data_IF_093277849668
#
_entry.id   IF_093277849668
#
_cell.length_a   1.000
_cell.length_b   1.000
_cell.length_c   1.000
_cell.angle_alpha   90.00
_cell.angle_beta   90.00
_cell.angle_gamma   90.00
#
_symmetry.space_group_name_H-M   'P 1'
#
loop_
_entity.id
_entity.type
_entity.pdbx_description
1 polymer ?
#
# COMPACT_ATOMS: atom_id res chain seq x y z
N UNK A 1 -8.21 21.12 2.00
CA UNK A 1 -6.54 21.59 2.41
C UNK A 1 -6.74 22.68 2.20
N UNK A 2 -7.04 23.36 0.85
CA UNK A 2 -6.84 25.22 0.68
C UNK A 2 -6.30 26.08 2.13
N UNK A 3 -7.53 25.60 3.00
CA UNK A 3 -8.16 26.49 4.00
C UNK A 3 -6.69 27.15 5.21
N UNK A 4 -5.30 26.28 4.84
CA UNK A 4 -4.02 26.65 5.30
C UNK A 4 -3.35 26.84 4.58
N UNK A 5 -3.13 26.58 3.62
CA UNK A 5 -2.26 27.31 2.87
C UNK A 5 -1.82 28.49 2.53
N UNK A 6 -0.79 28.72 2.76
CA UNK A 6 -0.23 30.76 2.92
C UNK A 6 -0.04 31.35 3.99
N UNK A 7 -1.04 30.53 5.53
CA UNK A 7 -0.95 31.40 7.00
C UNK A 7 0.60 30.70 7.39
N UNK A 8 0.84 31.49 8.56
CA UNK A 8 1.54 31.05 9.43
C UNK A 8 1.02 30.81 11.13
N UNK A 9 1.73 30.22 11.40
CA UNK A 9 0.91 29.55 12.55
C UNK A 9 2.16 29.18 13.74
N UNK A 10 1.52 29.58 14.78
CA UNK A 10 2.46 29.19 16.06
C UNK A 10 2.26 27.81 16.38
N UNK A 11 1.10 27.41 16.11
CA UNK A 11 0.40 25.74 16.22
C UNK A 11 -0.49 25.59 15.43
N UNK A 12 -0.68 24.28 15.47
CA UNK A 12 -1.71 23.70 14.78
C UNK A 12 -2.15 22.91 15.50
N UNK A 13 -3.74 22.24 15.89
CA UNK A 13 -4.22 21.34 16.04
C UNK A 13 -4.86 20.88 15.42
N UNK A 14 -4.98 19.25 14.86
CA UNK A 14 -5.75 18.01 14.55
C UNK A 14 -6.45 17.12 15.62
N UNK A 15 -7.79 17.82 15.42
CA UNK A 15 -8.70 16.85 16.17
C UNK A 15 -8.85 15.45 15.09
N UNK A 16 -9.49 14.19 15.89
CA UNK A 16 -10.03 12.83 14.88
C UNK A 16 -9.04 12.47 14.08
N UNK A 17 -7.60 13.02 13.69
CA UNK A 17 -7.11 12.76 12.80
C UNK A 17 -7.04 11.40 12.09
N UNK A 18 -7.12 10.24 12.68
CA UNK A 18 -7.09 8.91 12.18
C UNK A 18 -8.67 8.78 11.18
N UNK A 19 -9.93 9.83 11.70
CA UNK A 19 -11.05 9.67 10.38
C UNK A 19 -10.46 10.65 9.73
N UNK A 20 -9.73 11.17 9.57
CA UNK A 20 -9.16 12.02 7.98
C UNK A 20 -9.26 11.02 7.20
N UNK A 21 -9.65 11.07 5.93
CA UNK A 21 -9.39 9.98 4.53
C UNK A 21 -8.00 10.16 4.30
N UNK A 22 -7.52 8.73 3.46
CA UNK A 22 -5.92 8.62 3.89
C UNK A 22 -5.50 9.78 2.93
N UNK A 23 -5.99 10.04 1.52
CA UNK A 23 -5.82 10.81 0.23
C UNK A 23 -5.35 12.42 0.78
N UNK A 24 -7.19 12.76 1.88
CA UNK A 24 -6.85 13.75 2.39
C UNK A 24 -5.78 14.39 3.48
N UNK A 25 -5.25 13.40 4.08
CA UNK A 25 -4.38 13.79 5.47
C UNK A 25 -2.86 13.35 4.75
N UNK A 26 -2.64 12.81 3.99
CA UNK A 26 -1.42 12.69 3.14
C UNK A 26 -1.04 14.14 2.34
N UNK A 27 -2.37 14.72 1.21
CA UNK A 27 -2.31 16.05 0.92
C UNK A 27 -2.22 16.92 2.00
N UNK A 28 -2.83 16.71 2.70
CA UNK A 28 -2.64 18.05 4.29
C UNK A 28 -1.25 18.05 4.36
N UNK A 29 -0.61 17.02 4.92
CA UNK A 29 0.97 17.01 5.53
C UNK A 29 1.68 17.44 4.31
N UNK A 30 1.94 17.10 3.15
CA UNK A 30 2.39 17.57 1.84
C UNK A 30 2.21 18.80 1.60
N UNK A 31 1.37 19.64 2.10
CA UNK A 31 1.16 20.87 1.88
C UNK A 31 1.23 21.69 2.86
N UNK A 32 0.96 21.19 4.00
CA UNK A 32 0.57 22.48 5.25
C UNK A 32 1.98 21.74 6.56
N UNK A 33 2.92 20.72 6.23
CA UNK A 33 4.10 20.17 6.98
C UNK A 33 4.89 21.63 6.26
N UNK A 34 5.42 22.14 5.33
CA UNK A 34 6.71 23.30 4.84
C UNK A 34 6.08 24.07 5.68
N UNK A 35 4.80 24.69 5.49
CA UNK A 35 4.60 26.01 6.15
C UNK A 35 4.93 25.79 8.13
N UNK A 36 5.22 24.37 8.35
CA UNK A 36 4.98 24.59 9.74
C UNK A 36 6.65 24.31 9.88
N UNK A 37 7.15 23.79 9.46
CA UNK A 37 8.73 23.54 9.34
C UNK A 37 9.25 24.94 9.32
N UNK A 38 8.94 26.02 8.38
CA UNK A 38 9.36 27.38 8.46
C UNK A 38 9.25 27.77 9.53
N UNK A 39 8.38 27.63 10.55
CA UNK A 39 8.69 28.36 11.91
C UNK A 39 9.08 28.04 12.98
N UNK A 40 10.14 28.75 13.55
CA UNK A 40 11.12 28.32 14.63
C UNK A 40 10.84 28.10 16.04
N UNK A 41 9.36 28.08 16.33
CA UNK A 41 8.62 27.29 16.97
C UNK A 41 6.89 26.91 16.87
N UNK A 42 6.86 26.65 15.94
CA UNK A 42 5.35 26.22 15.61
C UNK A 42 5.05 24.56 16.42
N UNK A 43 4.55 24.17 16.83
CA UNK A 43 3.68 23.20 17.50
C UNK A 43 2.88 22.72 17.05
N UNK A 44 2.54 21.43 16.65
CA UNK A 44 1.84 20.24 15.74
C UNK A 44 1.15 19.08 16.70
N UNK A 45 0.03 19.34 17.30
CA UNK A 45 -0.95 18.30 18.38
C UNK A 45 -1.75 17.76 17.34
N UNK A 46 -1.47 16.51 17.76
CA UNK A 46 -2.05 15.72 16.18
C UNK A 46 -3.12 14.68 17.66
N UNK A 47 -4.40 14.71 17.90
CA UNK A 47 -5.72 13.86 18.89
C UNK A 47 -6.22 12.86 17.82
N UNK A 48 -6.45 12.14 18.47
CA UNK A 48 -7.17 11.04 18.05
C UNK A 48 -7.54 9.63 18.74
N UNK A 49 -8.71 8.52 18.44
CA UNK A 49 -8.69 7.32 18.90
C UNK A 49 -8.20 6.82 17.92
N UNK A 50 -7.54 5.76 17.71
CA UNK A 50 -7.29 4.65 16.70
C UNK A 50 -8.20 4.42 15.73
N UNK A 51 -7.95 4.55 14.20
CA UNK A 51 -8.94 4.06 13.25
C UNK A 51 -8.15 3.12 12.18
N UNK A 52 -7.92 2.33 12.35
CA UNK A 52 -7.11 1.37 11.29
C UNK A 52 -5.33 1.54 11.10
N UNK A 53 -4.34 1.04 9.92
CA UNK A 53 -3.12 1.68 10.05
C UNK A 53 -3.30 2.43 8.85
N UNK A 54 -3.51 3.87 9.37
CA UNK A 54 -3.56 4.38 8.89
C UNK A 54 -2.06 5.65 8.98
N UNK A 55 -2.38 7.01 8.23
CA UNK A 55 -1.36 8.11 8.17
C UNK A 55 -0.71 8.32 9.66
N UNK A 56 -2.07 8.48 10.66
CA UNK A 56 -1.99 8.36 12.32
C UNK A 56 -1.10 7.31 12.72
N UNK A 57 -1.69 5.80 12.34
CA UNK A 57 -0.67 5.02 13.08
C UNK A 57 0.76 5.07 12.54
N UNK A 58 1.05 5.77 11.34
CA UNK A 58 2.03 5.59 10.38
C UNK A 58 3.48 6.47 11.35
N UNK A 59 2.23 7.70 12.07
CA UNK A 59 3.30 8.72 12.91
C UNK A 59 3.17 8.16 14.06
N UNK A 60 2.65 7.82 14.75
CA UNK A 60 2.61 7.08 16.04
C UNK A 60 3.92 5.59 15.85
N UNK A 61 3.74 4.96 14.85
CA UNK A 61 4.49 4.34 15.19
C UNK A 61 6.52 4.38 14.90
N UNK A 62 6.38 5.74 13.62
CA UNK A 62 7.33 6.23 13.78
C UNK A 62 7.94 7.05 14.89
N UNK A 63 7.33 7.72 15.50
CA UNK A 63 7.59 8.55 17.07
C UNK A 63 8.07 7.07 17.97
N UNK A 64 7.25 6.17 18.10
CA UNK A 64 7.56 5.11 19.32
C UNK A 64 9.13 4.62 18.44
N UNK A 65 9.47 4.03 17.28
CA UNK A 65 10.67 3.98 16.75
C UNK A 65 11.50 5.40 16.56
N UNK A 66 11.56 6.47 17.28
CA UNK A 66 12.46 7.44 17.26
C UNK A 66 12.85 8.02 15.69
N UNK A 67 11.73 7.51 14.66
CA UNK A 67 12.17 7.70 13.24
C UNK A 67 11.62 9.47 12.83
N UNK A 68 11.11 9.83 14.05
CA UNK A 68 10.20 11.25 13.87
C UNK A 68 10.87 12.02 15.24
N UNK A 69 9.96 13.47 14.97
CA UNK A 69 10.21 14.44 16.23
C UNK A 69 8.92 14.26 17.39
N UNK A 70 7.64 13.37 16.80
CA UNK A 70 6.86 13.36 18.02
C UNK A 70 7.02 12.92 19.04
N UNK A 71 6.19 13.36 20.33
CA UNK A 71 6.22 12.88 21.02
C UNK A 71 4.97 12.16 21.55
N UNK A 72 4.76 10.94 21.70
CA UNK A 72 3.57 9.91 21.84
C UNK A 72 3.01 10.66 23.54
N UNK A 73 1.83 10.69 23.66
CA UNK A 73 1.24 10.68 25.03
C UNK A 73 -0.19 9.42 24.52
N UNK A 74 0.24 8.38 25.69
CA UNK A 74 -1.25 7.73 25.35
C UNK A 74 -2.32 7.62 26.44
N UNK A 75 -3.16 7.92 26.64
CA UNK A 75 -3.94 7.70 27.94
C UNK A 75 -5.11 6.70 27.54
N UNK A 76 -5.05 5.57 28.19
CA UNK A 76 -5.62 4.53 27.78
C UNK A 76 -6.39 4.18 29.65
N UNK A 77 -7.77 4.22 29.27
CA UNK A 77 -8.92 4.07 29.94
C UNK A 77 -8.56 3.81 31.71
N UNK A 78 -7.96 3.08 32.01
CA UNK A 78 -7.81 2.62 33.79
C UNK A 78 -7.32 4.04 34.25
N UNK A 79 -6.74 4.59 33.69
CA UNK A 79 -5.81 6.25 33.64
C UNK A 79 -6.44 7.16 33.76
N UNK A 80 -7.83 6.89 33.29
CA UNK A 80 -9.06 8.36 33.50
C UNK A 80 -9.74 7.60 34.91
N UNK A 81 -9.36 8.52 36.23
CA UNK A 81 -10.54 8.78 37.06
C UNK A 81 -11.65 8.20 37.23
N UNK A 82 -12.51 7.25 37.80
CA UNK A 82 -13.75 7.02 37.54
C UNK A 82 -14.24 5.61 36.47
N UNK A 83 -13.07 5.24 35.77
CA UNK A 83 -13.60 4.40 35.05
C UNK A 83 -12.44 2.73 35.50
N UNK A 84 -13.49 1.80 36.60
CA UNK A 84 -13.35 0.53 36.80
C UNK A 84 -13.43 -0.18 35.93
N UNK A 85 -13.42 -1.74 36.57
CA UNK A 85 -13.73 -2.87 35.29
C UNK A 85 -15.06 -2.97 35.51
N UNK A 86 -16.44 -2.08 36.56
CA UNK A 86 -17.53 -2.73 36.03
C UNK A 86 -17.73 -1.27 35.46
N UNK A 87 -17.82 -0.08 34.75
CA UNK A 87 -17.55 0.82 34.01
C UNK A 87 -17.06 -0.07 32.85
N UNK A 88 -16.31 -0.77 32.68
CA UNK A 88 -15.67 -1.30 31.30
C UNK A 88 -16.56 -2.12 30.82
N UNK A 89 -17.28 -3.41 31.13
CA UNK A 89 -18.38 -4.36 31.33
C UNK A 89 -19.29 -3.73 30.52
N UNK A 90 -20.03 -2.73 31.44
CA UNK A 90 -20.65 -1.91 31.08
C UNK A 90 -20.85 -1.12 29.72
N UNK A 91 -19.75 -0.56 29.56
CA UNK A 91 -19.56 -0.24 27.93
C UNK A 91 -19.27 -0.95 27.17
N UNK A 92 -18.69 -2.08 27.34
CA UNK A 92 -18.53 -3.37 26.27
C UNK A 92 -20.05 -3.97 25.85
N UNK A 93 -20.90 -3.76 27.24
CA UNK A 93 -22.21 -4.72 26.75
C UNK A 93 -23.28 -3.25 25.91
N UNK A 94 -23.25 -1.86 26.35
CA UNK A 94 -23.90 -0.89 24.97
C UNK A 94 -22.88 -0.58 24.02
N UNK A 95 -22.04 -1.50 23.76
CA UNK A 95 -20.90 -1.18 22.56
C UNK A 95 -20.97 -2.35 21.67
N UNK A 96 -19.78 -2.69 21.72
CA UNK A 96 -19.07 -3.92 21.53
C UNK A 96 -17.28 -4.04 21.89
N UNK A 97 -16.81 -5.29 22.05
CA UNK A 97 -15.33 -5.54 22.69
C UNK A 97 -14.09 -4.71 21.22
N UNK A 98 -15.14 -5.00 20.11
CA UNK A 98 -13.81 -4.20 19.14
C UNK A 98 -14.09 -3.01 19.41
N UNK A 99 -15.04 -2.37 19.53
CA UNK A 99 -15.66 -0.83 20.03
C UNK A 99 -14.37 -0.28 21.15
N UNK A 100 -14.73 -1.39 22.07
CA UNK A 100 -14.11 -0.76 23.28
C UNK A 100 -12.57 -0.82 23.29
N UNK A 101 -11.98 -1.86 22.44
CA UNK A 101 -10.45 -1.83 21.89
C UNK A 101 -9.47 -0.33 21.34
N UNK A 102 -10.63 -0.22 20.45
CA UNK A 102 -10.83 1.09 19.70
C UNK A 102 -10.26 2.45 20.62
N UNK A 103 -11.57 2.65 20.77
CA UNK A 103 -11.86 3.83 21.48
C UNK A 103 -11.47 3.99 22.88
N UNK A 104 -10.89 3.13 24.07
CA UNK A 104 -10.61 3.29 25.24
C UNK A 104 -9.46 2.30 25.42
N UNK A 105 -8.99 1.35 24.62
CA UNK A 105 -7.31 0.13 25.10
C UNK A 105 -6.60 1.11 24.14
N UNK A 106 -7.05 2.22 23.09
CA UNK A 106 -6.22 3.06 21.76
C UNK A 106 -5.72 1.80 21.13
N UNK A 107 -6.19 0.79 20.91
CA UNK A 107 -5.77 -0.31 20.12
C UNK A 107 -5.81 0.17 18.45
N UNK A 108 -4.79 0.03 18.31
CA UNK A 108 -5.34 -0.13 16.44
C UNK A 108 -5.47 -1.09 16.32
N UNK A 109 -6.41 -1.44 15.66
CA UNK A 109 -7.31 -2.22 15.17
C UNK A 109 -7.10 -2.19 13.67
N UNK A 110 -7.10 -3.81 12.63
CA UNK A 110 -7.39 -3.95 11.72
C UNK A 110 -8.64 -3.74 10.41
N UNK A 111 -9.38 -3.86 9.62
CA UNK A 111 -10.75 -3.87 9.41
C UNK A 111 -10.83 -5.64 9.80
N UNK A 112 -12.14 -6.08 9.95
CA UNK A 112 -12.48 -7.46 10.01
C UNK A 112 -12.46 -7.63 8.63
N UNK A 113 -12.52 -9.12 8.72
CA UNK A 113 -12.23 -9.88 7.24
C UNK A 113 -11.40 -9.25 6.40
N UNK A 114 -10.07 -8.67 7.05
CA UNK A 114 -9.06 -8.63 5.70
C UNK A 114 -8.05 -9.85 5.62
N UNK A 115 -8.07 -9.65 3.68
CA UNK A 115 -7.48 -10.95 3.42
C UNK A 115 -6.45 -11.92 4.50
N UNK A 116 -5.33 -10.61 4.45
CA UNK A 116 -4.35 -11.35 5.84
C UNK A 116 -4.56 -11.61 7.27
N UNK A 117 -4.26 -11.91 7.55
CA UNK A 117 -4.74 -12.30 9.22
C UNK A 117 -4.08 -10.69 9.75
N UNK A 118 -5.11 -9.69 10.55
CA UNK A 118 -4.84 -8.43 11.58
C UNK A 118 -3.55 -9.17 12.80
N UNK A 119 -3.17 -9.83 13.02
CA UNK A 119 -2.19 -10.17 13.68
C UNK A 119 -0.77 -10.36 13.04
N UNK A 120 -0.72 -11.26 11.63
CA UNK A 120 0.13 -10.59 11.36
C UNK A 120 0.26 -9.69 10.56
N UNK A 121 -0.61 -8.70 10.38
CA UNK A 121 -0.49 -7.23 9.76
C UNK A 121 0.59 -6.60 10.88
N UNK A 122 0.07 -6.74 11.82
CA UNK A 122 0.80 -6.13 13.44
C UNK A 122 2.31 -6.28 12.97
N UNK A 123 2.52 -7.70 12.50
CA UNK A 123 3.88 -8.14 13.05
C UNK A 123 4.83 -7.64 11.44
N UNK A 124 4.58 -6.93 10.75
CA UNK A 124 5.23 -6.39 10.13
C UNK A 124 6.10 -5.37 9.84
N UNK A 125 7.09 -4.94 9.81
CA UNK A 125 7.71 -4.11 9.96
C UNK A 125 8.39 -3.29 8.53
N UNK A 126 8.10 -1.95 8.80
CA UNK A 126 8.43 -1.06 7.63
C UNK A 126 8.88 -0.49 7.96
N UNK A 127 10.11 0.62 6.51
CA UNK A 127 10.94 1.10 6.69
C UNK A 127 11.20 2.21 5.97
N UNK A 128 11.75 2.83 5.75
CA UNK A 128 11.93 4.52 4.87
C UNK A 128 12.58 3.66 3.28
N UNK A 129 11.87 3.90 2.42
CA UNK A 129 13.09 3.61 0.71
C UNK A 129 14.52 4.25 1.47
N UNK A 130 15.47 3.72 0.20
CA UNK A 130 16.51 4.35 0.92
C UNK A 130 16.71 5.15 -0.70
N UNK A 131 15.67 5.69 -1.42
CA UNK A 131 15.85 6.04 -1.92
C UNK A 131 14.02 6.36 -2.65
N UNK A 132 13.72 7.78 -2.78
CA UNK A 132 12.67 8.00 -3.27
C UNK A 132 12.88 9.37 -4.24
N UNK A 133 12.22 9.50 -5.61
CA UNK A 133 11.97 10.06 -6.35
C UNK A 133 10.45 9.87 -7.45
N UNK A 134 9.94 10.82 -7.87
CA UNK A 134 9.20 11.07 -8.89
C UNK A 134 7.36 10.00 -8.68
N UNK A 135 7.83 9.14 -7.38
CA UNK A 135 7.04 8.03 -7.25
C UNK A 135 7.71 6.96 -6.90
N UNK A 136 8.76 6.98 -7.17
CA UNK A 136 9.35 5.50 -7.27
C UNK A 136 9.82 5.30 -5.87
N UNK A 137 10.03 4.56 -4.90
CA UNK A 137 10.59 4.34 -3.52
C UNK A 137 11.48 3.27 -4.21
N UNK A 138 12.44 3.02 -3.60
CA UNK A 138 13.38 1.83 -3.94
C UNK A 138 14.46 1.77 -2.10
N UNK A 139 13.80 0.23 -1.81
CA UNK A 139 14.41 -0.20 -0.75
C UNK A 139 15.33 -1.10 -0.73
N UNK A 140 15.75 -1.74 -1.59
CA UNK A 140 16.96 -2.33 -2.07
C UNK A 140 17.48 -1.93 -3.28
N UNK A 141 18.96 -1.82 -3.85
CA UNK A 141 19.76 -1.68 -5.02
C UNK A 141 19.52 -3.15 -5.75
N UNK A 142 19.31 -2.86 -6.92
CA UNK A 142 19.47 -4.16 -7.88
C UNK A 142 20.65 -4.88 -7.91
N UNK A 143 20.73 -6.11 -7.49
CA UNK A 143 22.33 -7.04 -7.27
C UNK A 143 22.07 -7.87 -8.68
N UNK A 144 23.79 -7.88 -8.67
CA UNK A 144 23.88 -8.80 -10.14
C UNK A 144 23.83 -10.27 -9.76
N UNK A 145 23.59 -10.86 -10.74
CA UNK A 145 22.88 -12.10 -10.72
C UNK A 145 21.50 -12.64 -10.19
N UNK A 146 21.30 -11.23 -9.37
CA UNK A 146 19.45 -11.91 -8.86
C UNK A 146 18.62 -11.56 -9.66
N UNK A 147 17.66 -12.52 -9.33
CA UNK A 147 15.97 -12.79 -10.41
C UNK A 147 15.19 -11.47 -9.77
N UNK A 148 14.29 -10.54 -10.87
CA UNK A 148 13.60 -9.67 -10.30
C UNK A 148 11.81 -9.53 -11.18
N UNK A 149 11.08 -9.32 -10.84
CA UNK A 149 9.63 -9.79 -11.47
C UNK A 149 8.86 -7.87 -10.92
N UNK A 150 8.41 -7.33 -12.11
CA UNK A 150 7.62 -6.41 -11.90
C UNK A 150 6.49 -6.55 -12.18
N UNK A 151 5.63 -6.17 -11.09
CA UNK A 151 4.41 -6.50 -11.82
C UNK A 151 3.13 -5.28 -11.54
N UNK A 152 2.72 -4.92 -13.24
CA UNK A 152 2.05 -3.22 -12.74
C UNK A 152 0.59 -3.48 -13.33
N UNK A 153 -0.13 -2.43 -12.53
CA UNK A 153 -1.36 -2.23 -12.53
C UNK A 153 -1.68 -0.91 -13.46
N UNK A 154 -2.25 -0.34 -13.81
CA UNK A 154 -2.39 0.60 -14.93
C UNK A 154 -3.50 1.39 -14.84
N UNK A 155 -3.73 2.72 -14.30
CA UNK A 155 -4.86 3.81 -14.29
C UNK A 155 -4.98 4.96 -15.54
N UNK A 156 -5.79 5.89 -15.08
CA UNK A 156 -6.12 6.29 -16.52
C UNK A 156 -5.09 7.76 -16.43
N UNK A 157 -4.47 8.32 -14.85
CA UNK A 157 -3.60 9.12 -14.94
C UNK A 157 -4.54 10.74 -14.68
N UNK A 158 -5.81 10.27 -14.16
CA UNK A 158 -6.99 11.32 -13.81
C UNK A 158 -7.10 11.89 -12.59
N UNK A 159 -6.17 11.27 -11.53
CA UNK A 159 -5.79 12.26 -10.64
C UNK A 159 -6.87 11.06 -9.27
N UNK A 160 -7.41 9.88 -9.59
CA UNK A 160 -8.08 9.28 -8.73
C UNK A 160 -7.88 7.80 -8.19
N UNK A 161 -7.35 7.00 -9.35
CA UNK A 161 -6.79 5.83 -8.95
C UNK A 161 -4.77 6.06 -9.65
N UNK A 162 -4.34 5.05 -9.34
CA UNK A 162 -2.68 5.56 -9.57
C UNK A 162 -2.13 4.45 -10.50
N UNK A 163 -1.66 4.47 -11.31
CA UNK A 163 -0.71 4.00 -11.96
C UNK A 163 0.36 3.22 -10.84
N UNK A 164 0.22 2.02 -10.35
CA UNK A 164 1.47 1.45 -9.67
C UNK A 164 2.06 0.24 -10.34
N UNK A 165 3.33 -0.39 -9.80
CA UNK A 165 3.86 -1.33 -9.82
C UNK A 165 5.03 -1.42 -8.69
N UNK A 166 4.97 -3.12 -8.60
CA UNK A 166 6.08 -3.74 -7.18
C UNK A 166 7.11 -4.43 -8.00
N UNK A 167 8.06 -4.25 -7.44
CA UNK A 167 9.38 -5.12 -7.81
C UNK A 167 9.58 -6.26 -6.83
N UNK A 168 9.62 -7.22 -7.51
CA UNK A 168 10.11 -8.25 -6.54
C UNK A 168 11.76 -8.96 -6.72
N UNK A 169 12.45 -8.97 -5.94
CA UNK A 169 13.29 -9.84 -6.06
C UNK A 169 13.01 -11.25 -5.68
N UNK A 170 12.87 -12.45 -6.25
CA UNK A 170 12.47 -13.73 -6.23
C UNK A 170 13.65 -14.54 -6.71
N UNK A 171 14.82 -14.46 -6.53
CA UNK A 171 16.09 -15.19 -6.16
C UNK A 171 16.27 -16.49 -5.66
N UNK A 172 15.39 -16.06 -3.84
CA UNK A 172 15.67 -16.76 -2.73
C UNK A 172 14.30 -16.69 -2.10
N UNK A 173 13.96 -17.75 -1.50
CA UNK A 173 12.75 -17.62 -0.84
C UNK A 173 13.22 -16.91 1.22
N UNK A 174 12.57 -16.33 1.52
CA UNK A 174 11.86 -15.88 1.36
C UNK A 174 11.70 -14.56 0.14
N UNK A 175 10.67 -14.20 -0.47
CA UNK A 175 10.89 -13.62 -1.16
C UNK A 175 11.02 -12.07 -1.02
N UNK A 176 11.27 -10.87 -1.23
CA UNK A 176 11.32 -9.51 -0.46
C UNK A 176 10.74 -8.46 -1.87
N UNK A 177 10.22 -7.76 -1.40
CA UNK A 177 9.51 -6.70 -2.02
C UNK A 177 10.78 -5.22 -2.09
N UNK A 178 11.45 -4.84 -3.18
CA UNK A 178 12.66 -3.86 -3.47
C UNK A 178 12.77 -2.75 -3.80
N UNK A 179 11.51 -2.07 -4.30
CA UNK A 179 10.78 -1.27 -5.06
C UNK A 179 9.69 -1.25 -5.26
N UNK A 180 8.98 -0.06 -5.30
CA UNK A 180 7.60 -0.02 -5.47
C UNK A 180 7.37 1.53 -6.39
N UNK A 181 6.76 1.72 -7.40
CA UNK A 181 6.15 3.06 -7.98
C UNK A 181 4.32 3.26 -7.97
N UNK A 182 4.42 4.16 -7.68
CA UNK A 182 2.84 4.49 -7.42
C UNK A 182 2.65 6.35 -7.81
N UNK A 183 1.71 6.83 -8.89
CA UNK A 183 1.44 7.98 -9.33
C UNK A 183 0.36 8.17 -9.72
N UNK A 184 -0.90 8.94 -9.52
CA UNK A 184 -2.32 9.08 -9.71
C UNK A 184 -2.07 10.39 -11.06
N UNK A 185 -1.00 10.50 -11.28
CA UNK A 185 -1.11 11.89 -12.14
C UNK A 185 -0.20 11.57 -13.85
N UNK A 186 0.20 10.12 -13.57
CA UNK A 186 1.37 10.07 -15.11
C UNK A 186 0.30 9.15 -15.60
N UNK A 187 0.50 9.67 -17.04
CA UNK A 187 -0.42 9.12 -17.97
C UNK A 187 0.15 7.96 -18.64
N UNK A 188 -1.03 7.26 -19.47
CA UNK A 188 -0.34 5.50 -19.79
C UNK A 188 0.61 5.90 -20.55
N UNK A 189 0.61 6.52 -21.90
CA UNK A 189 1.42 6.83 -22.75
C UNK A 189 2.84 6.84 -22.48
N UNK A 190 3.15 7.76 -20.95
CA UNK A 190 4.79 7.96 -20.25
C UNK A 190 4.60 6.64 -19.33
N UNK A 191 3.85 5.63 -19.06
CA UNK A 191 4.26 5.02 -18.04
C UNK A 191 4.82 3.45 -18.41
N UNK A 192 5.09 3.36 -19.69
CA UNK A 192 5.81 2.00 -20.52
C UNK A 192 7.19 2.27 -20.03
N UNK A 193 7.59 4.01 -20.04
CA UNK A 193 9.08 4.10 -20.01
C UNK A 193 9.47 3.96 -18.71
N UNK A 194 8.85 4.16 -18.07
CA UNK A 194 9.17 4.31 -16.28
C UNK A 194 9.52 2.56 -16.06
N UNK A 195 8.47 1.63 -16.50
CA UNK A 195 8.52 0.45 -16.54
C UNK A 195 9.41 -0.29 -16.88
N UNK A 196 10.19 0.11 -17.75
CA UNK A 196 10.94 -0.26 -19.13
C UNK A 196 12.75 -0.39 -18.22
N UNK A 197 12.83 1.36 -17.62
CA UNK A 197 13.80 1.96 -17.07
C UNK A 197 14.07 1.12 -16.11
N UNK A 198 13.07 1.04 -15.42
CA UNK A 198 13.38 0.23 -13.89
C UNK A 198 13.04 -1.17 -14.03
N UNK A 199 12.75 -2.03 -14.59
CA UNK A 199 12.81 -3.09 -15.14
C UNK A 199 14.08 -3.62 -15.76
N UNK A 200 14.89 -2.75 -16.72
CA UNK A 200 16.02 -2.99 -17.17
C UNK A 200 17.32 -2.59 -16.16
N UNK A 201 17.24 -1.30 -15.03
CA UNK A 201 17.75 -1.07 -13.97
C UNK A 201 18.14 -2.60 -13.08
N UNK A 202 16.58 -3.28 -12.58
CA UNK A 202 17.05 -4.43 -11.92
C UNK A 202 16.78 -5.74 -12.87
N UNK A 203 17.99 -5.87 -13.67
CA UNK A 203 18.62 -7.16 -14.35
C UNK A 203 18.09 -7.55 -15.21
N UNK A 204 17.16 -6.92 -16.59
CA UNK A 204 16.16 -6.74 -16.92
C UNK A 204 14.79 -7.75 -16.63
N UNK A 205 14.71 -7.09 -15.43
CA UNK A 205 13.42 -8.13 -14.82
C UNK A 205 11.93 -8.35 -15.61
N UNK A 206 11.54 -9.64 -15.39
CA UNK A 206 10.35 -10.09 -16.06
C UNK A 206 8.77 -9.35 -15.48
N UNK A 207 8.42 -8.72 -16.66
CA UNK A 207 7.11 -7.88 -16.48
C UNK A 207 5.96 -7.98 -16.76
N UNK A 208 4.87 -7.99 -16.00
CA UNK A 208 3.56 -8.47 -15.61
C UNK A 208 2.90 -7.64 -15.69
N UNK A 209 2.28 -7.52 -16.94
CA UNK A 209 1.22 -6.07 -16.97
C UNK A 209 -0.11 -6.44 -16.63
N UNK A 210 -1.24 -5.80 -15.49
CA UNK A 210 -2.63 -6.18 -15.96
C UNK A 210 -2.74 -5.43 -17.27
N UNK A 211 -3.89 -6.26 -17.90
CA UNK A 211 -4.27 -5.72 -19.09
C UNK A 211 -6.25 -5.07 -19.24
N UNK A 212 -6.32 -5.22 -17.95
CA UNK A 212 -7.60 -4.66 -17.45
C UNK A 212 -8.03 -3.17 -18.37
N UNK A 213 -9.10 -2.64 -18.82
CA UNK A 213 -9.06 -1.12 -19.81
C UNK A 213 -7.59 -0.57 -20.53
N UNK A 214 -6.93 0.21 -20.04
CA UNK A 214 -5.91 0.75 -20.33
C UNK A 214 -4.84 0.14 -20.59
N UNK A 215 -4.55 -1.24 -19.30
CA UNK A 215 -3.10 -1.37 -19.75
C UNK A 215 -2.42 -2.58 -20.55
N UNK A 216 -3.14 -3.07 -21.46
CA UNK A 216 -3.47 -3.66 -23.34
C UNK A 216 -2.42 -2.39 -23.67
N UNK A 217 -2.52 -1.44 -23.54
CA UNK A 217 -1.78 0.02 -24.31
C UNK A 217 -0.38 -0.09 -23.57
N UNK A 218 -0.75 -0.02 -22.37
CA UNK A 218 0.92 0.06 -22.09
C UNK A 218 1.46 -1.81 -22.37
N UNK A 219 1.12 -2.72 -22.40
CA UNK A 219 1.66 -3.97 -22.60
C UNK A 219 2.18 -4.02 -24.26
N UNK A 220 1.46 -3.42 -24.98
CA UNK A 220 1.38 -3.22 -26.52
C UNK A 220 3.18 -2.21 -26.74
N UNK A 221 2.95 -1.06 -26.22
CA UNK A 221 4.24 -0.34 -25.90
C UNK A 221 5.24 -1.21 -25.07
N UNK A 222 5.26 -1.60 -24.14
CA UNK A 222 6.44 -2.21 -23.97
C UNK A 222 6.91 -3.26 -24.75
N UNK A 223 6.29 -4.25 -25.50
CA UNK A 223 6.65 -5.10 -26.47
C UNK A 223 7.37 -4.64 -27.42
N UNK A 224 6.22 -3.29 -28.71
CA UNK A 224 6.83 -3.23 -29.64
C UNK A 224 7.27 -2.06 -30.08
N UNK A 225 7.17 -0.71 -28.78
CA UNK A 225 8.05 0.40 -28.87
C UNK A 225 8.87 0.30 -28.41
N UNK A 226 9.21 -0.38 -27.36
CA UNK A 226 9.62 -0.49 -26.57
C UNK A 226 10.82 -1.66 -26.66
N UNK A 227 10.05 -2.80 -27.40
CA UNK A 227 11.03 -4.23 -27.72
C UNK A 227 11.86 -4.60 -26.50
N UNK A 228 10.94 -4.59 -25.35
CA UNK A 228 10.99 -5.21 -24.19
C UNK A 228 10.88 -6.96 -23.93
N UNK A 229 12.07 -7.62 -23.96
CA UNK A 229 11.70 -9.06 -24.69
C UNK A 229 11.48 -9.86 -22.93
N UNK A 230 11.52 -9.47 -21.88
CA UNK A 230 10.80 -9.98 -20.74
C UNK A 230 9.52 -9.83 -20.32
N UNK A 231 8.65 -9.86 -21.17
CA UNK A 231 7.26 -9.33 -20.87
C UNK A 231 6.73 -10.53 -20.66
N UNK A 232 5.85 -10.42 -19.54
CA UNK A 232 5.08 -12.19 -19.36
C UNK A 232 4.20 -12.28 -20.02
N UNK A 233 3.89 -13.43 -20.62
CA UNK A 233 2.57 -13.77 -21.65
C UNK A 233 1.56 -14.44 -20.89
N UNK A 234 0.33 -14.34 -20.53
CA UNK A 234 -0.78 -15.34 -20.03
C UNK A 234 -1.45 -16.34 -21.08
N UNK A 235 -2.25 -17.20 -20.74
CA UNK A 235 -2.45 -17.71 -21.52
C UNK A 235 -4.17 -17.72 -21.96
N UNK A 236 -4.79 -17.19 -22.96
CA UNK A 236 -6.20 -17.15 -23.03
C UNK A 236 -7.48 -17.75 -23.12
N UNK A 237 -6.70 -19.71 -23.02
CA UNK A 237 -7.19 -20.66 -23.20
C UNK A 237 -6.92 -21.95 -22.10
N UNK A 238 -7.69 -22.44 -21.15
CA UNK A 238 -7.22 -23.46 -19.84
C UNK A 238 -7.72 -22.37 -18.52
N UNK A 239 -7.00 -22.74 -17.68
CA UNK A 239 -6.86 -22.14 -16.76
C UNK A 239 -6.75 -20.66 -16.74
N UNK A 240 -7.20 -19.65 -16.39
CA UNK A 240 -6.95 -17.80 -16.76
C UNK A 240 -6.16 -17.70 -15.78
N UNK A 241 -4.99 -17.35 -16.03
CA UNK A 241 -3.60 -16.53 -15.09
C UNK A 241 -2.05 -17.58 -15.63
N UNK A 242 -2.70 -18.55 -16.19
CA UNK A 242 -1.46 -19.29 -16.32
C UNK A 242 -0.34 -18.70 -17.51
N UNK A 243 0.65 -18.60 -16.69
CA UNK A 243 2.13 -18.44 -17.41
C UNK A 243 2.56 -19.33 -18.64
N UNK A 244 2.22 -18.67 -20.14
CA UNK A 244 2.74 -19.57 -21.13
C UNK A 244 3.93 -19.47 -21.22
N UNK A 245 5.14 -20.36 -21.03
CA UNK A 245 6.88 -20.74 -21.30
C UNK A 245 6.64 -20.39 -22.95
N UNK A 246 7.84 -19.45 -23.59
CA UNK A 246 7.87 -18.98 -25.03
C UNK A 246 7.88 -20.58 -25.66
N UNK A 247 6.72 -20.77 -26.54
CA UNK A 247 7.21 -21.80 -27.38
C UNK A 247 5.92 -21.90 -28.13
N UNK A 248 5.92 -22.22 -29.54
CA UNK A 248 5.01 -22.60 -29.98
C UNK A 248 4.06 -23.62 -29.74
N UNK A 249 3.38 -23.29 -28.90
CA UNK A 249 2.40 -23.97 -29.19
C UNK A 249 0.91 -23.15 -29.26
N UNK A 250 0.37 -23.97 -30.15
CA UNK A 250 -0.99 -22.85 -30.51
C UNK A 250 -2.03 -22.24 -29.76
N UNK A 251 -1.75 -22.16 -28.36
CA UNK A 251 -2.78 -21.07 -27.86
C UNK A 251 -2.71 -19.80 -28.06
N UNK A 252 -3.71 -18.76 -28.15
CA UNK A 252 -3.39 -17.56 -27.72
C UNK A 252 -2.77 -16.90 -26.91
N UNK A 253 -1.87 -16.85 -26.76
CA UNK A 253 -0.92 -15.83 -25.75
C UNK A 253 -1.50 -14.61 -25.60
N UNK A 254 -1.40 -13.95 -24.71
CA UNK A 254 -2.11 -12.66 -24.73
C UNK A 254 -0.81 -11.87 -23.77
N UNK A 255 -0.33 -10.81 -24.24
CA UNK A 255 0.40 -10.06 -23.45
C UNK A 255 0.05 -9.31 -21.86
N UNK A 256 0.98 -9.80 -21.00
CA UNK A 256 -0.18 -9.72 -19.68
C UNK A 256 -0.98 -10.52 -19.03
N UNK A 257 -1.38 -10.12 -17.98
CA UNK A 257 -2.46 -10.15 -17.27
C UNK A 257 -3.96 -10.18 -17.11
N UNK A 258 -4.97 -10.40 -17.96
CA UNK A 258 -6.19 -10.15 -17.67
C UNK A 258 -7.01 -10.73 -16.05
N UNK A 259 -7.49 -9.39 -15.28
CA UNK A 259 -7.68 -9.84 -13.86
C UNK A 259 -9.32 -9.98 -13.81
N UNK A 260 -9.78 -11.31 -14.10
CA UNK A 260 -11.22 -11.86 -13.62
C UNK A 260 -11.55 -12.24 -12.27
N UNK A 261 -12.63 -12.52 -11.87
CA UNK A 261 -12.83 -12.71 -10.73
C UNK A 261 -12.25 -14.13 -9.96
N UNK A 262 -12.09 -14.81 -10.91
CA UNK A 262 -11.14 -16.03 -11.31
C UNK A 262 -9.66 -16.00 -10.18
N UNK A 263 -8.70 -15.37 -11.40
CA UNK A 263 -7.85 -15.00 -11.07
C UNK A 263 -7.31 -14.08 -10.02
N UNK A 264 -8.36 -12.85 -9.40
CA UNK A 264 -8.20 -12.64 -8.56
C UNK A 264 -8.23 -12.93 -7.06
N UNK A 265 -8.98 -14.28 -6.67
CA UNK A 265 -9.59 -15.04 -6.20
C UNK A 265 -8.33 -16.26 -5.79
N UNK A 266 -7.56 -16.62 -7.04
CA UNK A 266 -6.93 -17.37 -6.99
C UNK A 266 -5.14 -16.47 -6.79
N UNK A 267 -5.34 -15.65 -6.89
CA UNK A 267 -4.11 -14.68 -6.81
C UNK A 267 -4.14 -13.93 -5.08
N UNK A 268 -5.54 -13.66 -5.29
CA UNK A 268 -5.60 -13.39 -3.58
C UNK A 268 -4.83 -14.39 -2.57
N UNK A 269 -5.64 -16.20 -2.79
CA UNK A 269 -5.62 -17.16 -2.01
C UNK A 269 -4.21 -17.77 -2.28
N UNK A 270 -3.32 -17.02 -3.33
CA UNK A 270 -1.71 -17.69 -2.87
C UNK A 270 -0.82 -16.52 -2.31
N UNK A 271 -1.13 -15.33 -1.99
CA UNK A 271 -0.88 -14.18 -1.66
C UNK A 271 -0.63 -13.91 -0.02
N UNK A 272 -1.85 -14.41 0.00
CA UNK A 272 -2.10 -14.51 1.70
C UNK A 272 -1.41 -15.95 2.38
N UNK A 273 -1.01 -16.82 1.04
CA UNK A 273 -0.28 -18.01 1.76
C UNK A 273 0.89 -17.66 1.84
N UNK A 274 1.70 -17.24 1.02
CA UNK A 274 2.63 -16.89 1.09
C UNK A 274 3.57 -15.55 1.80
N UNK A 275 2.47 -14.62 2.51
CA UNK A 275 2.62 -13.94 3.36
C UNK A 275 2.74 -14.90 4.75
N UNK A 276 1.28 -15.29 4.83
CA UNK A 276 0.84 -16.16 6.17
C UNK A 276 2.20 -17.51 6.48
N UNK A 277 3.08 -17.43 5.59
CA UNK A 277 3.92 -18.56 5.86
C UNK A 277 5.09 -18.15 5.73
N UNK A 278 5.70 -16.84 5.99
CA UNK A 278 6.85 -16.09 6.14
C UNK A 278 7.86 -16.33 4.84
N UNK A 279 7.07 -16.14 3.29
CA UNK A 279 7.82 -16.53 2.07
C UNK A 279 7.67 -15.23 1.45
N UNK A 280 6.77 -14.29 1.67
CA UNK A 280 7.27 -12.74 1.15
C UNK A 280 7.53 -11.83 2.45
N UNK A 281 8.59 -11.10 2.03
CA UNK A 281 9.07 -9.99 3.04
C UNK A 281 8.51 -8.63 2.49
N UNK A 282 7.56 -8.32 3.30
CA UNK A 282 6.92 -6.59 3.15
C UNK A 282 7.59 -5.73 3.97
N UNK A 283 7.71 -4.45 3.27
CA UNK A 283 8.71 -3.67 4.17
C UNK A 283 7.87 -1.84 3.90
N UNK A 284 6.82 -2.19 2.63
CA UNK A 284 6.69 -0.88 2.62
C UNK A 284 5.24 -0.32 3.43
N UNK A 285 5.28 0.33 3.64
CA UNK A 285 4.35 1.19 4.54
C UNK A 285 2.86 1.22 4.04
N UNK A 286 2.70 1.53 2.88
CA UNK A 286 1.53 1.97 1.63
C UNK A 286 1.09 0.47 1.93
N UNK A 287 1.42 -0.45 1.24
CA UNK A 287 1.00 -1.91 1.01
C UNK A 287 0.80 -2.50 2.17
N UNK A 288 1.25 -3.02 3.31
CA UNK A 288 1.18 -2.75 5.11
C UNK A 288 -0.54 -1.79 5.10
N UNK A 289 -0.53 -1.05 5.20
CA UNK A 289 -1.83 -0.03 5.08
C UNK A 289 -3.04 -0.49 4.12
N UNK A 290 -2.51 -0.45 2.52
CA UNK A 290 -3.69 -1.79 1.88
C UNK A 290 -4.33 -2.71 2.42
N UNK A 291 -3.36 -3.92 3.09
CA UNK A 291 -3.17 -5.17 3.67
C UNK A 291 -4.77 -4.99 4.88
N UNK A 292 -4.39 -3.82 5.14
CA UNK A 292 -5.17 -3.54 6.60
C UNK A 292 -6.76 -3.29 6.39
N UNK A 293 -6.77 -2.43 5.10
CA UNK A 293 -8.38 -2.54 4.53
C UNK A 293 -8.81 -2.99 3.18
N UNK A 294 -7.69 -4.34 2.96
CA UNK A 294 -8.15 -4.88 1.55
C UNK A 294 -9.08 -5.73 2.11
N UNK A 295 -10.39 -6.20 2.04
CA UNK A 295 -11.38 -6.83 3.00
C UNK A 295 -12.00 -7.67 1.84
N UNK A 296 -13.01 -8.72 2.65
CA UNK A 296 -14.01 -8.89 1.84
C UNK A 296 -15.56 -8.78 1.37
N UNK A 297 -15.82 -8.59 0.41
CA UNK A 297 -16.91 -7.82 0.09
C UNK A 297 -17.89 -8.87 -0.63
N UNK A 298 -19.06 -9.66 -0.26
CA UNK A 298 -19.41 -10.42 -1.01
C UNK A 298 -18.13 -11.63 -1.43
N UNK A 299 -17.90 -12.00 -2.33
CA UNK A 299 -17.04 -13.03 -3.20
C UNK A 299 -15.48 -12.62 -3.45
N UNK A 300 -15.26 -11.43 -3.24
CA UNK A 300 -14.08 -10.80 -3.87
C UNK A 300 -13.39 -10.28 -2.66
N UNK A 301 -12.38 -10.20 -3.03
CA UNK A 301 -11.44 -9.23 -2.07
C UNK A 301 -11.40 -7.69 -2.90
N UNK A 302 -11.73 -6.15 -2.08
CA UNK A 302 -11.62 -5.64 -2.39
C UNK A 302 -11.06 -4.06 -1.19
N UNK A 303 -10.53 -3.04 -1.13
CA UNK A 303 -10.47 -2.28 -0.68
C UNK A 303 -11.50 -1.34 0.24
N UNK A 304 -11.52 -1.53 1.61
CA UNK A 304 -12.90 -0.43 2.14
C UNK A 304 -12.79 0.51 1.97
N UNK A 305 -14.42 1.36 2.28
CA UNK A 305 -14.86 2.35 1.33
C UNK A 305 -13.93 3.83 1.76
N UNK A 306 -13.12 4.64 0.93
CA UNK A 306 -12.33 5.49 1.82
C UNK A 306 -11.05 4.93 1.04
N UNK A 307 -10.59 3.80 0.69
CA UNK A 307 -9.44 3.38 0.50
C UNK A 307 -9.18 3.05 -0.78
N UNK A 308 -7.40 3.05 -0.94
CA UNK A 308 -7.14 2.20 -2.22
C UNK A 308 -6.55 0.46 -2.67
N UNK A 309 -6.87 0.08 -3.46
CA UNK A 309 -6.25 -1.49 -3.75
C UNK A 309 -4.96 -1.74 -4.89
N UNK A 310 -4.56 -0.24 -5.11
CA UNK A 310 -3.68 -0.35 -6.33
C UNK A 310 -2.10 -0.80 -5.92
N UNK A 311 -2.04 -1.16 -5.03
CA UNK A 311 -0.79 -1.67 -4.96
C UNK A 311 -0.49 -3.46 -4.65
#
# INVERSE_FOLDING_TARGET
>A
SSAVRGGSYNMIFLDEFAFVPTNVAEDFFSSVYPTISSGKSTKVIIVSTPNGMNLFYKLWVDAENKRNSYNIIDVHWSQVPGRDEKWRTETIANTSEEQFRREFDCEFLGSANTLINPSKIKTMAFYNPIQSNAGLDMYEKPREGATYVVVADVARGTNNDYSAFIVFDVSTVPYKIVAKYRNNEIKPLLFPNIIHDVAKAYNQAYVLVEVNDIGEQVATALQFDLEYENLIMASMRGRAGQIVGGGFSGGKAQLGVRTTKAVKKLGCSNLKQIIETDKLIITDYDLINEFSTFILKGQSFEAEEGHTDDL
#
